data_IF_120035070708
#
_entry.id   IF_120035070708
#
_cell.length_a   1.000
_cell.length_b   1.000
_cell.length_c   1.000
_cell.angle_alpha   90.00
_cell.angle_beta   90.00
_cell.angle_gamma   90.00
#
_symmetry.space_group_name_H-M   'P 1'
#
loop_
_entity.id
_entity.type
_entity.pdbx_description
1 polymer ?
#
# COMPACT_ATOMS: atom_id res chain seq x y z
N UNK A 1 7.86 -10.15 -7.67
CA UNK A 1 7.82 -9.40 -6.22
C UNK A 1 6.03 -9.62 -6.41
N UNK A 2 5.57 -9.64 -4.63
CA UNK A 2 4.10 -9.65 -4.60
C UNK A 2 4.14 -7.87 -3.64
N UNK A 3 2.47 -8.05 -3.85
CA UNK A 3 2.31 -6.50 -3.28
C UNK A 3 1.18 -7.32 -2.47
N UNK A 4 0.53 -6.88 -1.36
CA UNK A 4 -0.90 -6.81 -0.37
C UNK A 4 -0.98 -5.59 -0.06
N UNK A 5 -2.30 -5.20 -0.73
CA UNK A 5 -2.73 -3.95 -0.41
C UNK A 5 -4.17 -3.98 0.33
N UNK A 6 -4.54 -2.59 0.88
CA UNK A 6 -6.37 -2.57 1.45
C UNK A 6 -6.78 -1.91 -0.03
N UNK A 7 -7.58 -2.21 -0.51
CA UNK A 7 -8.73 -1.68 -1.40
C UNK A 7 -10.23 -0.52 -0.69
N UNK A 8 -9.94 0.66 -0.79
CA UNK A 8 -11.00 1.50 -0.14
C UNK A 8 -12.44 0.68 -0.78
N UNK A 9 -13.55 1.08 -0.29
CA UNK A 9 -14.68 1.06 -0.57
C UNK A 9 -15.74 1.90 -0.38
N UNK A 10 -16.93 2.28 -0.95
CA UNK A 10 -18.10 3.24 -0.85
C UNK A 10 -17.83 3.86 -1.55
N UNK A 11 -17.75 5.17 -0.76
CA UNK A 11 -17.86 6.59 -1.16
C UNK A 11 -16.36 7.26 -1.25
N UNK A 12 -15.09 6.41 -0.80
CA UNK A 12 -13.97 6.36 -0.84
C UNK A 12 -13.41 6.08 -1.97
N UNK A 13 -13.75 5.43 -2.57
CA UNK A 13 -13.86 4.39 -3.90
C UNK A 13 -14.56 5.18 -5.27
N UNK A 14 -15.56 5.28 -4.72
CA UNK A 14 -16.22 6.40 -6.01
C UNK A 14 -15.41 8.11 -6.15
N UNK A 15 -15.16 8.48 -5.06
CA UNK A 15 -14.64 9.80 -4.92
C UNK A 15 -12.90 9.55 -5.90
N UNK A 16 -12.04 8.66 -5.35
CA UNK A 16 -11.01 8.23 -5.71
C UNK A 16 -10.71 8.15 -7.43
N UNK A 17 -12.00 7.10 -7.38
CA UNK A 17 -12.36 6.65 -9.33
C UNK A 17 -12.27 8.21 -10.08
N UNK A 18 -13.65 8.77 -9.69
CA UNK A 18 -13.90 9.90 -10.28
C UNK A 18 -12.75 10.53 -10.42
N UNK A 19 -11.73 11.04 -9.36
CA UNK A 19 -11.06 11.65 -9.83
C UNK A 19 -9.86 11.26 -10.81
N UNK A 20 -9.02 10.07 -10.67
CA UNK A 20 -8.51 9.19 -11.21
C UNK A 20 -9.28 9.35 -12.50
N UNK A 21 -10.36 8.98 -12.94
CA UNK A 21 -11.00 9.16 -14.49
C UNK A 21 -10.51 10.99 -15.11
N UNK A 22 -11.21 12.06 -14.07
CA UNK A 22 -10.91 13.39 -14.59
C UNK A 22 -9.36 13.92 -14.72
N UNK A 23 -8.34 12.90 -14.17
CA UNK A 23 -6.85 12.98 -15.08
C UNK A 23 -6.46 12.31 -16.11
N UNK A 24 -6.91 11.44 -16.09
CA UNK A 24 -6.87 10.26 -17.10
C UNK A 24 -7.31 10.94 -18.37
N UNK A 25 -8.55 11.84 -18.50
CA UNK A 25 -9.16 12.50 -19.27
C UNK A 25 -8.27 14.27 -20.32
N UNK A 26 -7.28 14.55 -19.21
CA UNK A 26 -6.47 15.57 -19.25
C UNK A 26 -5.01 15.14 -19.56
N UNK A 27 -4.68 14.22 -18.76
CA UNK A 27 -3.03 13.89 -19.13
C UNK A 27 -3.09 12.09 -19.38
N UNK A 28 -3.15 11.53 -20.72
CA UNK A 28 -3.92 10.53 -21.13
C UNK A 28 -2.48 9.13 -20.75
N UNK A 29 -1.40 9.54 -20.51
CA UNK A 29 0.13 9.10 -20.63
C UNK A 29 0.45 8.54 -18.65
N UNK A 30 -0.57 9.08 -17.71
CA UNK A 30 -0.43 8.39 -16.57
C UNK A 30 -0.67 7.15 -15.87
N UNK A 31 0.56 6.26 -15.94
CA UNK A 31 0.80 5.16 -15.49
C UNK A 31 0.32 4.66 -14.52
N UNK A 32 -0.12 4.73 -13.12
CA UNK A 32 -0.85 4.48 -12.15
C UNK A 32 -2.70 4.53 -11.88
N UNK A 33 -2.78 5.18 -14.05
CA UNK A 33 -4.46 5.83 -13.91
C UNK A 33 -5.64 4.79 -13.87
N UNK A 34 -5.15 3.76 -14.46
CA UNK A 34 -5.64 2.23 -15.01
C UNK A 34 -5.72 1.20 -13.39
N UNK A 35 -4.76 1.87 -12.35
CA UNK A 35 -4.74 0.76 -11.27
C UNK A 35 -6.19 0.86 -10.72
N UNK A 36 -7.02 -0.06 -9.34
CA UNK A 36 -7.61 0.08 -8.86
C UNK A 36 -7.29 0.88 -7.69
N UNK A 37 -8.14 1.99 -7.15
CA UNK A 37 -7.21 2.70 -5.84
C UNK A 37 -7.16 1.30 -4.65
N UNK A 38 -5.73 1.44 -4.42
CA UNK A 38 -5.48 0.99 -3.28
C UNK A 38 -4.56 1.67 -1.73
N UNK A 39 -4.12 1.11 -1.37
CA UNK A 39 -2.94 1.26 -0.24
C UNK A 39 -2.20 0.39 -0.21
N UNK A 40 -1.12 0.06 -0.44
CA UNK A 40 -0.11 -0.32 -0.20
C UNK A 40 0.45 -0.75 1.62
N UNK A 41 0.15 -2.20 1.80
CA UNK A 41 0.43 -2.54 3.02
C UNK A 41 1.75 -2.82 3.27
N UNK A 42 2.25 -3.92 2.32
CA UNK A 42 3.24 -4.73 2.44
C UNK A 42 3.60 -5.48 1.37
N UNK A 43 4.83 -5.38 0.56
CA UNK A 43 5.94 -5.52 -0.40
C UNK A 43 7.07 -6.21 -0.42
N UNK A 44 7.06 -7.44 -0.86
CA UNK A 44 8.92 -8.22 -1.04
C UNK A 44 8.29 -9.29 -2.05
N UNK A 45 9.91 -9.53 -2.51
CA UNK A 45 10.00 -10.82 -2.69
C UNK A 45 9.98 -12.26 -2.14
N UNK A 46 9.47 -13.13 -2.23
CA UNK A 46 9.04 -14.01 -1.90
C UNK A 46 9.31 -15.40 -2.73
N UNK A 47 10.26 -16.80 -1.70
CA UNK A 47 10.67 -17.89 -2.19
C UNK A 47 9.28 -18.79 -2.35
N UNK A 48 8.28 -18.70 -1.92
CA UNK A 48 7.23 -19.65 -2.29
C UNK A 48 6.22 -18.62 -2.42
N UNK A 49 5.66 -18.24 -3.42
CA UNK A 49 4.20 -17.68 -3.29
C UNK A 49 3.14 -18.24 -3.34
N UNK A 50 3.07 -19.38 -3.53
CA UNK A 50 1.53 -20.31 -2.94
C UNK A 50 1.72 -19.90 -1.65
N UNK A 51 2.75 -20.35 -1.05
CA UNK A 51 2.19 -20.42 0.90
C UNK A 51 2.09 -19.16 1.19
N UNK A 52 2.66 -18.26 0.81
CA UNK A 52 2.80 -17.21 0.99
C UNK A 52 0.89 -16.80 0.99
N UNK A 53 0.26 -17.18 -0.19
CA UNK A 53 -1.21 -16.71 -0.61
C UNK A 53 -2.25 -17.62 0.38
N UNK A 54 -1.71 -19.17 1.00
CA UNK A 54 -2.71 -19.69 1.76
C UNK A 54 -2.19 -19.01 3.09
N UNK A 55 -0.97 -18.78 3.69
CA UNK A 55 -0.79 -17.74 4.70
C UNK A 55 -2.01 -16.33 5.13
N UNK A 56 -1.88 -15.78 3.55
CA UNK A 56 -2.53 -14.62 3.61
C UNK A 56 -3.96 -15.05 3.68
N UNK A 57 -4.44 -15.76 3.53
CA UNK A 57 -6.18 -16.46 3.66
C UNK A 57 -6.42 -16.36 4.84
N UNK A 58 -5.43 -17.36 5.43
CA UNK A 58 -5.61 -17.84 6.69
C UNK A 58 -5.27 -16.28 8.10
N UNK A 59 -4.65 -15.20 7.49
CA UNK A 59 -4.64 -14.67 7.85
C UNK A 59 -6.22 -13.21 7.59
N UNK A 60 -6.14 -13.07 7.13
CA UNK A 60 -7.63 -12.32 6.17
C UNK A 60 -8.74 -12.82 6.30
N UNK A 61 -8.88 -14.17 6.69
CA UNK A 61 -10.41 -14.66 7.02
C UNK A 61 -10.71 -14.01 8.51
N UNK A 62 -10.11 -13.79 9.14
CA UNK A 62 -10.39 -13.02 10.38
C UNK A 62 -10.20 -11.40 10.28
N UNK A 63 -10.38 -10.97 9.62
CA UNK A 63 -10.48 -9.61 8.92
C UNK A 63 -11.93 -9.10 8.89
N UNK A 64 -11.96 -7.76 9.31
CA UNK A 64 -13.16 -7.35 9.27
C UNK A 64 -12.81 -5.92 8.45
N UNK A 65 -13.84 -5.26 7.53
CA UNK A 65 -13.67 -4.19 7.07
C UNK A 65 -13.58 -3.00 8.09
N UNK A 66 -12.90 -2.33 7.90
CA UNK A 66 -12.92 -1.09 9.38
C UNK A 66 -12.87 0.45 8.50
N UNK A 67 -13.21 1.22 9.44
CA UNK A 67 -12.92 2.81 9.26
C UNK A 67 -11.16 3.44 8.94
N UNK A 68 -11.62 4.00 8.22
CA UNK A 68 -9.93 5.22 7.79
C UNK A 68 -10.32 6.18 7.48
N UNK A 69 -9.72 7.21 8.20
CA UNK A 69 -9.97 9.04 7.54
C UNK A 69 -9.15 9.46 6.68
N UNK A 70 -9.05 9.73 5.85
CA UNK A 70 -8.17 10.75 5.06
C UNK A 70 -7.46 12.17 5.97
N UNK A 71 -6.76 12.31 5.91
CA UNK A 71 -6.30 13.64 6.75
C UNK A 71 -6.04 14.85 5.28
N UNK A 72 -5.37 14.68 4.45
CA UNK A 72 -4.98 15.81 3.33
C UNK A 72 -4.81 14.77 1.96
N UNK A 73 -4.70 15.55 0.99
CA UNK A 73 -4.00 15.16 -0.23
C UNK A 73 -2.44 15.29 -0.06
N UNK A 74 -1.73 14.68 -0.78
CA UNK A 74 -0.15 14.94 -0.50
C UNK A 74 0.41 14.47 -1.63
N UNK A 75 1.63 14.61 -1.99
CA UNK A 75 2.99 14.68 -3.04
C UNK A 75 4.27 13.64 -2.68
N UNK A 76 4.51 12.99 -3.16
CA UNK A 76 5.61 11.92 -3.12
C UNK A 76 6.47 13.13 -4.70
N UNK A 77 7.71 13.66 -4.01
CA UNK A 77 8.28 14.34 -5.16
C UNK A 77 9.42 13.29 -5.40
N UNK A 78 9.11 12.90 -7.10
CA UNK A 78 10.37 11.76 -7.43
C UNK A 78 10.31 10.82 -6.71
N UNK A 79 9.26 9.99 -6.72
CA UNK A 79 8.83 8.46 -6.46
C UNK A 79 10.04 7.36 -7.03
N UNK A 80 10.11 7.16 -6.07
CA UNK A 80 11.49 5.99 -6.21
C UNK A 80 10.71 4.74 -7.05
N UNK A 81 9.65 4.48 -6.69
CA UNK A 81 8.79 3.65 -7.69
C UNK A 81 8.48 3.97 -8.88
N UNK A 82 7.65 4.84 -9.27
CA UNK A 82 7.47 5.32 -10.52
C UNK A 82 8.25 6.31 -11.21
N UNK A 83 9.76 6.70 -10.48
CA UNK A 83 10.86 7.69 -11.02
C UNK A 83 9.79 9.45 -11.69
N UNK A 84 8.30 9.55 -11.07
CA UNK A 84 7.68 10.71 -11.46
C UNK A 84 6.82 11.32 -10.02
N UNK A 85 6.54 12.29 -10.16
CA UNK A 85 5.57 12.78 -8.55
C UNK A 85 4.52 11.86 -8.68
N UNK A 86 3.94 11.18 -7.52
CA UNK A 86 3.02 11.01 -7.09
C UNK A 86 2.09 11.31 -6.26
N UNK A 87 0.96 11.42 -6.69
CA UNK A 87 -0.35 12.17 -5.53
C UNK A 87 -1.24 11.05 -4.77
N UNK A 88 -0.81 11.51 -3.76
CA UNK A 88 -1.64 10.56 -2.64
C UNK A 88 -2.75 10.95 -1.86
N UNK A 89 -3.39 10.23 -1.20
CA UNK A 89 -4.48 10.52 -0.14
C UNK A 89 -3.73 10.04 1.20
N UNK A 90 -3.34 11.22 1.76
CA UNK A 90 -2.93 10.66 3.16
C UNK A 90 -3.86 10.20 4.76
N UNK A 91 -3.89 8.86 4.81
CA UNK A 91 -4.38 8.77 5.65
C UNK A 91 -3.98 8.99 7.19
N UNK A 92 -5.11 9.12 8.34
CA UNK A 92 -4.51 9.55 9.29
C UNK A 92 -4.01 8.55 10.55
N UNK A 93 -3.04 8.82 10.97
CA UNK A 93 -2.92 7.35 12.02
C UNK A 93 -4.07 6.45 12.57
N UNK A 94 -3.98 4.98 12.08
CA UNK A 94 -4.80 3.89 12.13
C UNK A 94 -4.08 2.83 12.97
N UNK A 95 -4.09 2.44 13.99
CA UNK A 95 -3.81 1.46 14.92
C UNK A 95 -4.79 0.19 14.48
N UNK A 96 -4.96 -0.42 13.42
CA UNK A 96 -5.54 -1.50 13.14
C UNK A 96 -5.13 -1.35 12.00
N UNK A 97 -4.42 -0.47 10.96
CA UNK A 97 -3.54 -0.73 10.03
C UNK A 97 -2.08 -1.15 10.19
N UNK A 98 -1.55 -0.65 11.15
CA UNK A 98 -0.46 -0.93 11.88
C UNK A 98 -0.23 -2.38 12.54
N UNK A 99 -1.35 -2.91 12.86
CA UNK A 99 -1.50 -3.62 13.83
C UNK A 99 -1.43 -5.37 12.65
N UNK A 100 -2.19 -4.61 11.47
CA UNK A 100 -2.21 -5.57 10.35
C UNK A 100 -1.12 -5.38 9.97
N UNK A 101 -0.56 -4.38 9.56
CA UNK A 101 1.40 -4.35 8.74
C UNK A 101 2.02 -5.07 9.64
N UNK A 102 2.27 -4.94 10.61
CA UNK A 102 3.23 -5.96 11.98
C UNK A 102 2.55 -7.48 11.93
N UNK A 103 1.35 -7.92 11.84
CA UNK A 103 1.04 -8.88 11.41
C UNK A 103 1.81 -9.78 10.29
N UNK A 104 1.21 -9.03 9.15
CA UNK A 104 2.02 -9.32 7.72
C UNK A 104 3.38 -9.32 8.10
N UNK A 105 3.79 -8.89 8.51
CA UNK A 105 5.53 -8.64 8.57
C UNK A 105 5.81 -9.83 9.39
N UNK A 106 5.25 -10.03 10.66
CA UNK A 106 6.13 -11.24 11.39
C UNK A 106 5.92 -12.59 10.54
N UNK A 107 4.44 -12.94 10.20
CA UNK A 107 4.21 -14.32 9.65
C UNK A 107 4.62 -14.11 8.02
N UNK A 108 5.25 -13.09 7.49
CA UNK A 108 5.56 -13.84 6.50
C UNK A 108 7.04 -13.61 5.90
N UNK A 109 8.13 -13.26 7.38
CA UNK A 109 9.03 -12.41 7.05
C UNK A 109 9.95 -14.54 7.27
N UNK A 110 9.21 -15.22 7.14
CA UNK A 110 10.03 -16.89 6.80
C UNK A 110 10.57 -17.00 4.89
N UNK A 111 9.34 -16.54 4.57
CA UNK A 111 9.14 -16.32 3.17
C UNK A 111 9.67 -15.59 2.31
N UNK A 112 10.14 -14.65 2.82
CA UNK A 112 11.00 -13.53 1.97
C UNK A 112 12.53 -14.06 1.69
N UNK A 113 12.68 -13.91 0.59
CA UNK A 113 13.79 -14.06 -0.29
C UNK A 113 14.83 -12.87 0.70
N UNK A 114 15.82 -13.33 0.91
CA UNK A 114 17.61 -12.86 1.60
C UNK A 114 18.00 -12.07 0.85
N UNK A 115 17.78 -12.01 -0.30
CA UNK A 115 18.49 -11.17 -1.51
C UNK A 115 18.39 -9.31 -0.83
N UNK A 116 19.42 -9.02 -1.35
CA UNK A 116 19.88 -7.64 -0.12
C UNK A 116 18.69 -6.69 -0.79
N UNK A 117 17.66 -6.93 0.27
CA UNK A 117 16.38 -5.76 -0.41
C UNK A 117 16.48 -4.24 0.51
N UNK A 118 16.67 -3.61 -0.56
CA UNK A 118 17.14 -2.06 -0.30
C UNK A 118 15.81 -1.61 -0.03
N UNK A 119 14.57 -2.38 -0.31
CA UNK A 119 13.12 -1.96 -0.70
C UNK A 119 12.65 -2.21 1.30
N UNK A 120 13.10 -2.89 2.17
CA UNK A 120 12.49 -3.13 3.30
C UNK A 120 13.29 -1.73 3.94
N UNK A 121 14.49 -2.10 4.25
CA UNK A 121 15.17 -0.59 4.36
C UNK A 121 14.29 0.68 4.42
N UNK A 122 13.83 0.96 2.77
CA UNK A 122 13.32 2.36 2.12
C UNK A 122 11.86 2.72 3.10
N UNK A 123 10.95 1.39 3.32
CA UNK A 123 10.21 1.09 3.56
C UNK A 123 10.11 1.62 5.75
N UNK A 124 10.70 0.88 6.05
CA UNK A 124 11.27 1.42 7.63
C UNK A 124 11.52 2.53 7.92
N UNK A 125 12.71 3.19 7.13
CA UNK A 125 13.10 4.61 7.33
C UNK A 125 12.06 5.49 6.98
N UNK A 126 11.56 5.57 5.78
CA UNK A 126 10.56 6.26 6.10
C UNK A 126 9.18 6.43 6.35
N UNK A 127 8.51 5.37 7.25
CA UNK A 127 7.45 5.22 7.95
C UNK A 127 8.20 5.75 9.49
N UNK A 128 9.37 5.23 9.65
CA UNK A 128 10.08 6.14 11.23
C UNK A 128 10.16 7.40 10.82
N UNK A 129 10.34 7.77 9.91
CA UNK A 129 10.60 9.86 9.87
C UNK A 129 9.26 10.08 9.45
N UNK A 130 7.96 9.05 9.16
CA UNK A 130 6.96 10.04 9.28
C UNK A 130 5.97 9.61 10.73
N UNK A 131 6.73 9.33 11.96
CA UNK A 131 5.70 8.84 12.83
C UNK A 131 6.46 9.89 14.11
N UNK A 132 7.66 10.34 13.42
CA UNK A 132 8.49 11.47 14.57
C UNK A 132 8.37 12.89 14.46
N UNK A 133 7.06 13.15 13.50
CA UNK A 133 6.76 14.42 12.78
C UNK A 133 5.32 14.51 13.22
#
# INVERSE_FOLDING_TARGET
MLGIFLEPEGKLKNFISYWKLRIKKRNLNTEYINHPPHSTIYVSNFVNEKKVIENLRNITNSLYSFKIRINKVSLFINDSFTNKDTIYLKIKKNKKIYKLQKNLANNLKSFVKKDKLKVSKFFNKKMKNSMIK
#
